data_IF_331867275292
#
_entry.id   IF_331867275292
#
_cell.length_a   1.000
_cell.length_b   1.000
_cell.length_c   1.000
_cell.angle_alpha   90.00
_cell.angle_beta   90.00
_cell.angle_gamma   90.00
#
_symmetry.space_group_name_H-M   'P 1'
#
loop_
_entity.id
_entity.type
_entity.pdbx_description
1 polymer ?
#
# COMPACT_ATOMS: atom_id res chain seq x y z
N UNK A 1 34.44 4.65 -12.00
CA UNK A 1 33.72 3.48 -11.35
C UNK A 1 32.39 3.31 -12.03
N UNK A 2 31.95 2.76 -12.48
CA UNK A 2 30.52 2.67 -13.73
C UNK A 2 29.36 1.69 -12.58
N UNK A 3 29.16 3.05 -11.58
CA UNK A 3 27.73 2.18 -11.00
C UNK A 3 26.80 2.01 -11.65
N UNK A 4 26.21 1.19 -12.92
CA UNK A 4 24.83 0.92 -13.32
C UNK A 4 24.80 -0.22 -12.36
N UNK A 5 23.94 0.03 -11.76
CA UNK A 5 22.71 -0.68 -10.93
C UNK A 5 22.23 -1.52 -11.84
N UNK A 6 22.54 -2.80 -11.68
CA UNK A 6 21.50 -3.72 -12.38
C UNK A 6 20.82 -3.80 -12.02
N UNK A 7 19.75 -3.26 -13.05
CA UNK A 7 18.07 -3.76 -12.83
C UNK A 7 18.03 -5.39 -13.10
N UNK A 8 17.34 -6.14 -12.49
CA UNK A 8 17.50 -7.02 -12.57
C UNK A 8 16.61 -7.66 -13.74
N UNK A 9 16.72 -8.25 -14.59
CA UNK A 9 15.84 -8.45 -15.94
C UNK A 9 14.52 -9.09 -15.31
N UNK A 10 13.86 -9.09 -14.30
CA UNK A 10 12.57 -9.38 -13.81
C UNK A 10 12.57 -8.87 -12.72
N UNK A 11 12.29 -7.34 -12.71
CA UNK A 11 11.58 -7.31 -11.29
C UNK A 11 10.05 -6.39 -11.43
N UNK A 12 9.34 -7.90 -11.00
CA UNK A 12 7.82 -7.59 -10.81
C UNK A 12 7.55 -6.50 -9.99
N UNK A 13 6.45 -5.71 -10.32
CA UNK A 13 5.94 -4.33 -9.50
C UNK A 13 4.83 -5.58 -8.79
N UNK A 14 4.44 -6.38 -8.63
CA UNK A 14 3.96 -7.25 -7.33
C UNK A 14 4.61 -7.37 -6.63
N UNK A 15 3.83 -6.42 -5.37
CA UNK A 15 3.99 -6.79 -4.01
C UNK A 15 3.30 -7.73 -2.91
N UNK A 16 3.44 -8.68 -2.68
CA UNK A 16 2.42 -10.05 -1.61
C UNK A 16 2.68 -9.15 -0.59
N UNK A 17 1.36 -8.83 0.06
CA UNK A 17 1.37 -7.86 1.60
C UNK A 17 1.21 -9.49 2.39
N UNK A 18 2.06 -9.39 3.70
CA UNK A 18 2.29 -10.68 4.55
C UNK A 18 0.60 -10.24 5.07
N UNK A 19 -0.11 -11.76 5.33
CA UNK A 19 -1.49 -12.10 5.63
C UNK A 19 -1.85 -10.85 7.01
N UNK A 20 -0.82 -11.05 8.34
CA UNK A 20 -0.73 -10.41 9.80
C UNK A 20 -1.00 -9.54 9.29
N UNK A 21 -0.75 -8.32 8.26
CA UNK A 21 -0.94 -6.94 8.15
C UNK A 21 -2.50 -6.93 7.38
N UNK A 22 -2.44 -7.35 6.81
CA UNK A 22 -4.32 -7.37 6.48
C UNK A 22 -4.82 -7.79 7.68
N UNK A 23 -4.68 -8.93 8.71
CA UNK A 23 -5.56 -9.65 9.75
C UNK A 23 -5.66 -8.22 10.70
N UNK A 24 -4.54 -7.64 10.79
CA UNK A 24 -4.46 -6.69 12.26
C UNK A 24 -5.46 -5.55 11.15
N UNK A 25 -5.49 -4.66 10.40
CA UNK A 25 -6.66 -4.07 9.58
C UNK A 25 -7.26 -4.11 9.48
N UNK A 26 -7.93 -5.34 9.56
CA UNK A 26 -9.26 -6.18 9.19
C UNK A 26 -9.78 -6.10 7.82
N UNK A 27 -11.23 -6.65 7.30
CA UNK A 27 -11.80 -6.65 6.45
C UNK A 27 -12.09 -5.63 5.07
N UNK A 28 -11.11 -5.99 4.19
CA UNK A 28 -11.42 -4.56 3.23
C UNK A 28 -12.79 -5.23 1.98
N UNK A 29 -12.90 -4.50 1.13
CA UNK A 29 -13.76 -4.93 0.42
C UNK A 29 -13.22 -4.51 -1.35
N UNK A 30 -12.21 -4.41 -1.37
CA UNK A 30 -11.61 -4.39 -2.79
C UNK A 30 -9.67 -4.10 -2.47
N UNK A 31 -9.23 -4.84 -3.49
CA UNK A 31 -7.95 -4.07 -3.64
C UNK A 31 -7.68 -4.09 -5.34
N UNK A 32 -7.58 -3.36 -5.64
CA UNK A 32 -7.45 -2.60 -6.76
C UNK A 32 -6.17 -2.91 -8.06
N UNK A 33 -5.22 -3.73 -6.62
CA UNK A 33 -3.70 -4.07 -7.18
C UNK A 33 -3.21 -5.13 -6.59
N UNK A 34 -4.34 -6.42 -6.72
CA UNK A 34 -3.67 -7.72 -6.39
C UNK A 34 -2.88 -8.38 -6.93
N UNK A 35 -1.92 -9.14 -6.87
CA UNK A 35 -1.14 -10.23 -7.35
C UNK A 35 -2.28 -11.17 -8.60
N UNK A 36 -1.71 -11.26 -9.65
CA UNK A 36 -2.11 -12.40 -10.54
C UNK A 36 -2.99 -13.65 -9.83
N UNK A 37 -2.00 -13.85 -8.93
CA UNK A 37 -1.41 -15.39 -8.52
C UNK A 37 -1.39 -15.08 -6.62
N UNK A 38 -2.77 -14.50 -6.05
CA UNK A 38 -2.26 -14.07 -4.66
C UNK A 38 -2.20 -15.48 -3.71
N UNK A 39 -1.37 -15.01 -3.05
CA UNK A 39 -1.12 -16.25 -1.74
C UNK A 39 -2.11 -16.67 -0.86
N UNK A 40 -2.82 -15.10 -0.44
CA UNK A 40 -3.84 -15.17 0.27
C UNK A 40 -4.94 -13.99 -0.27
N UNK A 41 -6.32 -13.97 -0.50
CA UNK A 41 -6.91 -13.05 -0.64
C UNK A 41 -6.85 -11.55 0.23
N UNK A 42 -6.47 -10.41 -0.14
CA UNK A 42 -6.46 -8.92 0.10
C UNK A 42 -7.37 -8.15 0.40
N UNK A 43 -8.59 -8.68 -0.10
CA UNK A 43 -10.03 -7.81 0.04
C UNK A 43 -10.89 -9.24 -0.54
N UNK A 44 -12.31 -8.58 -0.70
CA UNK A 44 -13.68 -9.15 -1.58
C UNK A 44 -12.91 -9.15 -3.42
N UNK A 45 -13.17 -7.98 -3.37
CA UNK A 45 -13.06 -7.93 -5.00
C UNK A 45 -11.50 -7.75 -4.91
N UNK A 46 -10.66 -8.21 -5.93
CA UNK A 46 -9.46 -8.16 -5.99
C UNK A 46 -8.93 -7.55 -7.85
N UNK A 47 -8.65 -6.24 -8.40
CA UNK A 47 -8.45 -6.15 -9.69
C UNK A 47 -6.59 -6.74 -9.60
N UNK A 48 -6.24 -7.66 -10.27
CA UNK A 48 -5.18 -7.88 -11.18
C UNK A 48 -4.54 -6.95 -12.04
N UNK A 49 -3.43 -7.22 -12.09
CA UNK A 49 -2.60 -6.61 -13.55
C UNK A 49 -3.28 -6.00 -14.77
N UNK A 50 -4.11 -6.96 -14.80
CA UNK A 50 -4.52 -7.51 -16.60
C UNK A 50 -6.29 -6.91 -16.21
N UNK A 51 -6.50 -6.66 -15.25
CA UNK A 51 -7.55 -5.78 -15.40
C UNK A 51 -7.09 -4.26 -14.72
N UNK A 52 -7.21 -3.34 -16.27
CA UNK A 52 -7.24 -1.83 -15.68
C UNK A 52 -7.70 -1.19 -14.49
N UNK A 53 -6.96 -0.82 -12.98
CA UNK A 53 -7.47 -1.32 -12.32
C UNK A 53 -7.83 0.53 -11.52
N UNK A 54 -7.32 1.49 -12.86
CA UNK A 54 -7.38 2.43 -12.48
C UNK A 54 -8.77 3.11 -13.11
N UNK A 55 -9.09 2.46 -14.10
CA UNK A 55 -10.47 2.83 -15.06
C UNK A 55 -12.15 1.87 -14.56
N UNK A 56 -11.49 1.15 -13.41
CA UNK A 56 -12.54 0.80 -12.99
C UNK A 56 -13.22 1.02 -11.54
N UNK A 57 -14.10 0.61 -11.25
CA UNK A 57 -15.09 0.78 -10.21
C UNK A 57 -14.30 0.91 -8.93
N UNK A 58 -14.30 1.50 -7.98
CA UNK A 58 -14.00 1.94 -6.58
C UNK A 58 -15.22 2.00 -5.71
N UNK A 59 -15.22 0.45 -4.75
CA UNK A 59 -16.17 0.58 -4.04
C UNK A 59 -16.18 -0.27 -2.64
N UNK A 60 -16.25 0.34 -1.41
CA UNK A 60 -16.66 0.03 0.10
C UNK A 60 -15.26 0.21 0.30
N UNK A 61 -14.46 -0.12 1.29
CA UNK A 61 -13.26 0.07 1.71
C UNK A 61 -11.90 -0.48 0.88
N UNK A 62 -11.32 0.38 0.86
CA UNK A 62 -10.09 -0.19 -0.14
C UNK A 62 -8.73 -0.22 0.78
N UNK A 63 -8.41 -1.51 0.12
CA UNK A 63 -6.72 -2.19 0.51
C UNK A 63 -5.84 -1.40 -0.48
N UNK A 64 -4.47 -0.66 -0.54
CA UNK A 64 -3.81 -0.28 -1.88
C UNK A 64 -2.34 -0.71 -1.09
N UNK A 65 -2.09 -1.62 -2.35
CA UNK A 65 -0.29 -2.08 -2.12
C UNK A 65 0.08 -1.81 -3.77
N UNK A 66 -0.01 -0.41 -3.79
CA UNK A 66 -0.05 -0.31 -5.00
C UNK A 66 1.22 -0.80 -6.01
N UNK A 67 1.46 -0.61 -7.56
CA UNK A 67 2.63 -0.87 -8.16
C UNK A 67 3.39 0.48 -7.65
N UNK A 68 4.85 0.26 -7.37
CA UNK A 68 5.56 1.32 -6.45
C UNK A 68 6.00 2.22 -7.87
N UNK A 69 6.62 1.15 -8.60
CA UNK A 69 7.17 2.28 -10.30
C UNK A 69 5.91 3.45 -10.55
N UNK A 70 6.47 4.86 -10.98
CA UNK A 70 5.84 5.93 -11.56
C UNK A 70 5.13 5.10 -13.30
N UNK A 71 4.24 6.32 -13.19
CA UNK A 71 3.85 7.06 -12.73
C UNK A 71 2.84 6.47 -12.20
N UNK A 72 2.08 4.98 -11.76
CA UNK A 72 1.46 4.32 -11.43
C UNK A 72 1.02 4.34 -10.05
N UNK A 73 1.86 4.20 -9.09
CA UNK A 73 1.89 4.55 -7.64
C UNK A 73 1.05 5.96 -7.37
N UNK A 74 1.29 6.81 -7.72
CA UNK A 74 1.03 8.23 -7.64
C UNK A 74 -0.58 8.36 -8.51
N UNK A 75 -0.92 7.89 -9.38
CA UNK A 75 -2.52 7.80 -9.84
C UNK A 75 -3.39 6.77 -8.51
N UNK A 76 -2.74 5.91 -8.37
CA UNK A 76 -3.46 4.89 -7.58
C UNK A 76 -3.57 6.00 -6.18
N UNK A 77 -2.54 6.08 -5.26
CA UNK A 77 -2.87 7.07 -4.21
C UNK A 77 -3.68 8.30 -4.69
N UNK A 78 -3.47 8.87 -5.97
CA UNK A 78 -4.35 9.86 -6.13
C UNK A 78 -6.07 9.22 -5.42
N UNK A 79 -6.53 8.68 -6.67
CA UNK A 79 -7.80 7.48 -6.85
C UNK A 79 -8.03 7.24 -5.38
N UNK A 80 -7.34 6.72 -4.37
CA UNK A 80 -7.62 6.38 -3.49
C UNK A 80 -7.91 7.76 -2.62
N UNK A 81 -6.66 8.58 -2.38
CA UNK A 81 -6.93 10.15 -1.90
C UNK A 81 -8.79 10.83 -2.27
N UNK A 82 -9.38 10.74 -3.42
CA UNK A 82 -10.08 10.74 -3.58
C UNK A 82 -11.43 10.38 -4.29
N UNK A 83 -11.30 8.65 -3.11
CA UNK A 83 -12.26 8.04 -2.87
C UNK A 83 -12.63 7.76 -1.04
N UNK A 84 -11.78 8.13 -0.76
CA UNK A 84 -11.70 8.61 0.92
C UNK A 84 -12.12 7.71 1.81
N UNK A 85 -11.82 6.45 1.56
CA UNK A 85 -12.15 5.29 2.41
C UNK A 85 -11.57 4.26 1.98
N UNK A 86 -10.24 3.91 2.50
CA UNK A 86 -8.99 3.12 2.61
C UNK A 86 -7.73 3.20 3.21
N UNK A 87 -7.31 1.90 2.93
CA UNK A 87 -5.80 2.62 3.66
C UNK A 87 -4.50 2.01 2.39
N UNK A 88 -3.64 2.89 2.82
CA UNK A 88 -2.37 2.73 1.48
C UNK A 88 -1.33 2.28 1.94
N UNK A 89 -0.29 1.26 1.74
CA UNK A 89 0.88 0.59 2.42
C UNK A 89 1.87 0.86 1.56
N UNK A 90 2.77 2.01 1.80
CA UNK A 90 3.38 2.78 1.03
C UNK A 90 4.94 2.94 1.88
N UNK A 91 6.11 3.10 0.82
CA UNK A 91 7.20 3.23 1.83
C UNK A 91 7.34 4.78 2.03
N UNK A 92 7.83 5.21 3.25
CA UNK A 92 7.99 6.54 3.97
C UNK A 92 9.14 7.40 3.33
N UNK A 93 8.45 8.05 2.24
CA UNK A 93 9.12 8.82 1.56
C UNK A 93 8.36 10.60 1.46
N UNK A 94 8.02 10.79 2.43
CA UNK A 94 7.27 12.31 3.10
C UNK A 94 7.68 13.56 2.19
N UNK A 95 9.16 13.50 1.57
CA UNK A 95 9.58 14.78 1.10
C UNK A 95 9.36 14.42 -0.78
N UNK A 96 8.69 13.71 -0.67
CA UNK A 96 8.06 13.01 -2.22
C UNK A 96 6.59 14.07 -2.75
N UNK A 97 6.70 14.81 -3.63
CA UNK A 97 5.21 15.49 -4.42
C UNK A 97 4.45 14.59 -4.20
N UNK A 98 4.19 13.26 -4.50
CA UNK A 98 2.90 12.74 -3.91
C UNK A 98 1.77 12.86 -2.49
N UNK A 99 3.55 12.78 -1.45
CA UNK A 99 3.43 13.27 -0.12
C UNK A 99 2.57 14.79 0.29
N UNK A 100 3.43 15.71 -0.24
CA UNK A 100 3.17 16.75 0.00
C UNK A 100 2.09 17.53 -0.41
N UNK A 101 1.73 17.12 -1.69
CA UNK A 101 0.69 17.73 -2.68
C UNK A 101 -1.13 17.01 -2.21
N UNK A 102 -0.86 15.52 -1.79
CA UNK A 102 -1.95 14.65 -2.21
C UNK A 102 -2.63 13.91 -0.78
N UNK A 103 -1.11 13.27 -0.20
CA UNK A 103 -1.18 12.71 1.18
C UNK A 103 -1.42 13.69 2.27
N UNK A 104 -0.62 14.35 2.56
CA UNK A 104 -0.70 15.50 3.73
C UNK A 104 -2.09 16.34 3.63
N UNK A 105 -2.49 16.66 2.35
CA UNK A 105 -3.88 16.95 1.82
C UNK A 105 -4.99 16.34 2.33
N UNK A 106 -4.88 14.98 2.54
CA UNK A 106 -6.26 14.48 2.34
C UNK A 106 -6.08 13.59 3.26
N UNK A 107 -5.11 12.52 3.50
CA UNK A 107 -5.04 11.50 4.52
C UNK A 107 -5.32 12.21 5.93
N UNK A 108 -6.07 11.22 6.74
CA UNK A 108 -6.74 11.56 7.98
C UNK A 108 -5.56 10.93 9.04
N UNK A 109 -5.14 10.01 8.67
CA UNK A 109 -4.14 9.50 9.70
C UNK A 109 -2.63 8.34 8.83
N UNK A 110 -1.65 8.39 9.84
CA UNK A 110 -0.88 7.68 9.76
C UNK A 110 -0.04 6.92 10.54
N UNK A 111 0.18 6.05 9.93
CA UNK A 111 1.27 5.00 11.07
C UNK A 111 2.63 4.69 10.88
N UNK A 112 3.52 5.28 11.14
CA UNK A 112 5.14 4.73 11.09
C UNK A 112 5.04 3.35 11.71
N UNK A 113 5.77 2.42 10.76
CA UNK A 113 5.80 1.15 11.05
C UNK A 113 7.16 1.15 12.24
N UNK A 114 7.26 0.35 13.33
CA UNK A 114 8.50 0.18 14.07
C UNK A 114 9.17 -1.03 13.14
N UNK A 115 9.00 -1.86 12.13
CA UNK A 115 9.62 -2.88 11.39
C UNK A 115 9.43 -2.31 10.01
N UNK A 116 9.63 -2.34 9.02
CA UNK A 116 10.00 -2.66 7.44
C UNK A 116 9.35 -3.84 7.27
N UNK A 117 8.12 -3.90 5.55
CA UNK A 117 7.11 -5.11 5.77
C UNK A 117 8.09 -6.13 5.13
N UNK A 118 8.23 -6.89 5.09
CA UNK A 118 8.93 -8.40 3.86
C UNK A 118 8.19 -8.59 3.57
N UNK A 119 7.72 -8.55 1.94
CA UNK A 119 6.73 -9.09 1.21
C UNK A 119 6.76 -9.98 0.80
N UNK A 120 6.34 -10.80 0.47
CA UNK A 120 6.45 -12.18 0.09
C UNK A 120 6.81 -12.05 -1.71
N UNK A 121 7.20 -13.51 -2.12
CA UNK A 121 7.50 -13.57 -3.51
C UNK A 121 6.14 -14.45 -3.52
N UNK A 122 6.16 -14.76 -5.43
CA UNK A 122 5.08 -15.53 -5.17
C UNK A 122 5.31 -17.21 -5.61
N UNK A 123 6.46 -17.80 -4.96
CA UNK A 123 6.66 -18.99 -5.04
C UNK A 123 6.63 -18.75 -3.45
N UNK A 124 5.86 -17.68 -2.58
CA UNK A 124 5.57 -18.19 -0.71
C UNK A 124 7.22 -17.94 -0.10
N UNK A 125 8.02 -17.85 -0.83
CA UNK A 125 9.32 -16.89 0.26
C UNK A 125 9.20 -16.10 0.40
N UNK A 126 9.95 -15.51 1.76
CA UNK A 126 9.87 -14.46 2.50
C UNK A 126 10.78 -13.30 1.50
N UNK A 127 10.81 -12.32 0.87
CA UNK A 127 11.79 -11.17 0.41
C UNK A 127 12.32 -10.83 1.61
N UNK A 128 13.65 -9.98 1.24
CA UNK A 128 14.58 -9.25 1.91
C UNK A 128 13.63 -8.16 2.90
N UNK A 129 14.39 -7.71 3.83
CA UNK A 129 14.02 -6.01 4.49
C UNK A 129 14.24 -5.19 3.41
N UNK A 130 13.09 -4.22 2.86
CA UNK A 130 12.89 -3.22 2.16
C UNK A 130 14.17 -2.23 2.30
N UNK A 131 14.65 -1.70 1.26
CA UNK A 131 15.70 -0.32 1.56
C UNK A 131 14.75 1.14 2.38
N UNK A 132 13.58 1.24 2.17
CA UNK A 132 12.63 2.20 3.32
C UNK A 132 11.89 2.03 3.70
N UNK A 133 11.84 2.66 4.77
CA UNK A 133 10.92 2.64 5.92
C UNK A 133 9.34 2.27 5.42
N UNK A 134 8.12 1.24 5.98
CA UNK A 134 6.89 0.98 5.52
C UNK A 134 6.28 2.09 6.54
N UNK A 135 5.20 2.93 5.87
CA UNK A 135 4.07 3.61 6.24
C UNK A 135 2.66 2.83 5.78
N UNK A 136 2.04 3.15 6.77
CA UNK A 136 0.06 2.77 6.50
C UNK A 136 -0.92 4.20 6.58
N UNK A 137 -1.22 4.53 5.46
CA UNK A 137 -1.65 6.05 5.37
C UNK A 137 -3.37 5.52 5.34
N UNK A 138 -4.11 6.14 5.98
CA UNK A 138 -5.21 6.22 6.25
C UNK A 138 -6.16 7.54 5.59
N UNK A 139 -7.08 6.95 4.63
CA UNK A 139 -8.11 8.11 4.33
C UNK A 139 -9.36 7.83 4.98
N UNK A 140 -10.64 8.17 5.27
CA UNK A 140 -11.14 8.52 6.22
C UNK A 140 -11.14 8.14 7.34
N UNK A 141 -11.86 8.56 8.32
CA UNK A 141 -11.92 8.63 10.26
C UNK A 141 -11.92 7.35 10.52
N UNK A 142 -12.83 6.09 10.22
CA UNK A 142 -12.80 4.68 10.51
C UNK A 142 -11.72 4.19 10.40
N UNK A 143 -10.71 4.35 9.03
CA UNK A 143 -9.52 3.87 8.59
C UNK A 143 -8.20 4.35 9.92
N UNK A 144 -8.50 5.73 9.99
CA UNK A 144 -8.10 6.25 11.04
C UNK A 144 -7.81 5.64 12.36
N UNK A 145 -8.97 5.51 12.68
CA UNK A 145 -9.18 4.62 13.60
C UNK A 145 -8.60 3.50 14.09
N UNK A 146 -8.68 2.58 12.76
CA UNK A 146 -8.63 1.37 12.66
C UNK A 146 -6.37 1.14 12.99
N UNK A 147 -6.12 2.24 12.15
CA UNK A 147 -4.33 2.26 12.21
C UNK A 147 -4.03 2.94 13.42
N UNK A 148 -4.64 3.49 14.26
CA UNK A 148 -4.51 4.29 15.83
C UNK A 148 -4.66 2.76 16.61
N UNK A 149 -5.48 2.19 16.59
CA UNK A 149 -5.53 0.87 17.60
C UNK A 149 -5.54 -0.89 17.23
N UNK A 150 -4.81 -0.63 16.14
CA UNK A 150 -4.22 -2.06 15.04
C UNK A 150 -2.76 -2.40 16.17
N UNK A 151 -3.07 -4.26 16.31
CA UNK A 151 -1.77 -4.34 16.82
C UNK A 151 -0.09 -4.29 15.87
N UNK A 152 -0.12 -3.72 14.96
CA UNK A 152 0.69 -2.94 14.29
C UNK A 152 1.87 -2.24 15.33
N UNK A 153 2.83 -2.99 15.20
CA UNK A 153 3.87 -1.98 16.33
C UNK A 153 4.36 -0.72 15.24
N UNK A 154 4.14 0.61 15.78
CA UNK A 154 4.61 2.07 15.32
C UNK A 154 4.49 2.94 16.02
N UNK A 155 4.33 4.20 15.28
CA UNK A 155 3.87 5.91 16.21
C UNK A 155 2.51 6.02 15.16
N UNK A 156 1.75 6.22 15.77
CA UNK A 156 0.56 6.76 14.88
C UNK A 156 0.15 8.45 14.61
N UNK A 157 0.24 8.97 14.13
CA UNK A 157 0.15 10.68 13.57
C UNK A 157 -1.35 11.13 13.26
N UNK A 158 -2.06 11.28 13.93
CA UNK A 158 -3.39 11.96 13.18
C UNK A 158 -2.54 13.81 12.73
N UNK A 159 -3.17 13.69 11.27
CA UNK A 159 -3.04 14.71 10.28
C UNK A 159 -4.06 15.91 10.02
N UNK A 160 -5.23 15.66 10.21
CA UNK A 160 -6.00 16.45 10.44
C UNK A 160 -7.69 15.82 11.14
#
# INVERSE_FOLDING_TARGET
MNTRFEKSVRSSDEWYTPKEVLKALGRFDLDPCAPIRPLWPTAEVMYDRNMDGLSLKWEGRVWLNPPYSRPLIEQFVRKLAEHGNGIALLFNRCDSKMFQDVIFEKATGMKFLRHRIRFYRPDGTRGDSPGCGSILIAFGVENAEVLKNCSIEGKYVQLN
#
